data_IF_421860491033
#
_entry.id   IF_421860491033
#
_cell.length_a   1.000
_cell.length_b   1.000
_cell.length_c   1.000
_cell.angle_alpha   90.00
_cell.angle_beta   90.00
_cell.angle_gamma   90.00
#
_symmetry.space_group_name_H-M   'P 1'
#
loop_
_entity.id
_entity.type
_entity.pdbx_description
1 polymer ?
#
# COMPACT_ATOMS: atom_id res chain seq x y z
N UNK A 1 -2.85 5.93 -13.05
CA UNK A 1 -4.28 6.18 -12.17
C UNK A 1 -4.50 6.88 -10.79
N UNK A 2 -5.12 8.34 -10.40
CA UNK A 2 -4.99 8.76 -9.35
C UNK A 2 -5.13 8.03 -8.18
N UNK A 3 -4.76 8.18 -7.31
CA UNK A 3 -4.94 7.89 -6.07
C UNK A 3 -6.32 8.14 -5.39
N UNK A 4 -7.15 7.79 -4.78
CA UNK A 4 -8.41 8.47 -4.23
C UNK A 4 -7.92 8.08 -3.01
N UNK A 5 -8.72 9.31 -2.23
CA UNK A 5 -9.16 8.96 -0.20
C UNK A 5 -9.57 7.47 -0.17
N UNK A 6 -8.90 7.26 1.21
CA UNK A 6 -9.54 6.00 1.23
C UNK A 6 -8.81 4.64 0.88
N UNK A 7 -7.88 4.85 0.36
CA UNK A 7 -6.85 3.58 -0.23
C UNK A 7 -5.85 3.31 0.25
N UNK A 8 -5.21 2.04 0.53
CA UNK A 8 -4.25 1.50 0.53
C UNK A 8 -3.33 1.12 -0.71
N UNK A 9 -2.38 1.87 -1.17
CA UNK A 9 -1.64 1.47 -1.97
C UNK A 9 -0.50 0.46 -1.68
N UNK A 10 -0.15 -0.30 -2.55
CA UNK A 10 0.50 -1.14 -2.75
C UNK A 10 1.64 -0.72 -4.20
N UNK A 11 3.02 0.06 -3.99
CA UNK A 11 3.66 0.51 -5.58
C UNK A 11 5.02 -0.09 -5.25
N UNK A 12 5.65 -0.83 -6.69
CA UNK A 12 7.14 -0.70 -6.91
C UNK A 12 8.01 0.04 -7.06
N UNK A 13 9.22 0.08 -5.97
CA UNK A 13 9.61 1.52 -5.75
C UNK A 13 11.54 0.70 -5.88
N UNK A 14 11.65 0.79 -7.08
CA UNK A 14 13.40 0.40 -7.52
C UNK A 14 13.10 -1.36 -7.38
N UNK A 15 14.15 -1.69 -6.46
CA UNK A 15 14.03 -3.35 -5.80
C UNK A 15 13.17 -3.62 -4.74
N UNK A 16 12.29 -2.35 -4.05
CA UNK A 16 11.52 -2.68 -3.12
C UNK A 16 9.65 -2.16 -2.77
N UNK A 17 9.38 -2.40 -2.70
CA UNK A 17 7.63 -2.48 -2.77
C UNK A 17 7.47 -1.59 -1.36
N UNK A 18 6.54 -0.67 -1.95
CA UNK A 18 5.85 0.71 -1.02
C UNK A 18 4.85 0.64 -0.66
N UNK A 19 4.55 0.23 0.82
CA UNK A 19 2.76 0.35 1.04
C UNK A 19 2.71 1.49 1.94
N UNK A 20 1.67 2.26 1.63
CA UNK A 20 0.94 3.69 1.94
C UNK A 20 -0.43 4.06 1.93
N UNK A 21 -0.87 4.77 3.16
CA UNK A 21 -2.30 4.63 3.07
C UNK A 21 -2.15 6.50 1.89
N UNK A 22 -3.94 6.73 1.71
CA UNK A 22 -4.03 7.70 1.15
C UNK A 22 -5.60 7.95 1.54
N UNK A 23 -5.86 8.88 2.30
CA UNK A 23 -4.26 10.01 2.85
C UNK A 23 -3.64 9.15 3.80
N UNK A 24 -2.61 9.94 4.27
CA UNK A 24 -1.85 9.61 5.39
C UNK A 24 -2.14 9.47 6.31
N UNK A 25 -1.56 7.85 7.14
CA UNK A 25 -2.35 7.44 8.34
C UNK A 25 -1.40 7.65 9.53
N UNK A 26 -1.56 8.02 10.47
CA UNK A 26 -0.88 8.16 11.67
C UNK A 26 -0.02 6.71 11.96
N UNK A 27 -1.43 6.25 11.97
CA UNK A 27 -1.52 4.46 12.92
C UNK A 27 -0.38 3.58 11.72
N UNK A 28 -0.86 4.03 10.67
CA UNK A 28 0.09 3.05 9.53
C UNK A 28 0.85 4.14 8.60
N UNK A 29 2.10 4.70 8.55
CA UNK A 29 2.78 5.37 8.51
C UNK A 29 3.34 4.13 7.11
N UNK A 30 4.20 4.72 6.18
CA UNK A 30 4.32 4.05 4.28
C UNK A 30 5.41 3.30 5.49
N UNK A 31 5.33 1.96 4.76
CA UNK A 31 6.33 0.75 5.05
C UNK A 31 6.89 0.63 3.68
N UNK A 32 8.51 -0.12 3.56
CA UNK A 32 8.96 -0.72 2.59
C UNK A 32 9.78 -2.22 3.04
N UNK A 33 9.06 -2.58 1.91
CA UNK A 33 9.45 -4.31 2.20
C UNK A 33 10.30 -4.45 0.51
N UNK A 34 11.05 -5.84 1.16
CA UNK A 34 11.70 -6.28 0.03
C UNK A 34 11.24 -6.97 -1.25
N UNK A 35 10.49 -7.54 -0.73
CA UNK A 35 9.58 -8.76 -1.56
C UNK A 35 7.66 -8.54 -1.63
N UNK A 36 6.96 -8.60 -2.62
CA UNK A 36 6.02 -8.28 -2.91
C UNK A 36 5.02 -8.96 -2.06
N UNK A 37 5.06 -10.03 -1.74
CA UNK A 37 3.92 -10.94 -0.51
C UNK A 37 3.81 -10.49 0.24
N UNK A 38 5.54 -9.96 0.92
CA UNK A 38 5.05 -9.34 2.53
C UNK A 38 4.37 -7.89 2.41
N UNK A 39 4.85 -7.44 1.23
CA UNK A 39 3.77 -5.67 0.73
C UNK A 39 2.09 -5.95 0.96
N UNK A 40 2.12 -7.03 0.31
CA UNK A 40 0.61 -7.07 -0.19
C UNK A 40 -0.17 -7.93 1.01
N UNK A 41 0.18 -8.65 1.78
CA UNK A 41 -0.23 -9.42 3.18
C UNK A 41 -0.17 -7.69 4.03
N UNK A 42 1.21 -6.97 4.34
CA UNK A 42 0.74 -5.74 5.27
C UNK A 42 -0.18 -4.86 4.72
N UNK A 43 -0.41 -4.70 3.18
CA UNK A 43 -2.12 -3.84 2.58
C UNK A 43 -2.95 -4.52 2.65
N UNK A 44 -3.14 -5.99 3.18
CA UNK A 44 -4.23 -6.73 3.19
C UNK A 44 -4.50 -6.47 4.74
N UNK A 45 -3.65 -6.52 5.44
CA UNK A 45 -3.90 -6.55 6.85
C UNK A 45 -4.39 -4.58 7.49
N UNK A 46 -4.00 -3.89 6.70
CA UNK A 46 -4.62 -2.63 6.31
C UNK A 46 -5.80 -2.68 6.01
N UNK A 47 -6.20 -2.60 4.97
CA UNK A 47 -7.32 -3.09 4.24
C UNK A 47 -8.29 -3.30 5.51
N UNK A 48 -8.15 -4.79 5.93
CA UNK A 48 -9.17 -5.49 7.17
C UNK A 48 -9.49 -4.46 8.63
N UNK A 49 -7.85 -3.64 9.38
CA UNK A 49 -8.21 -3.09 9.76
C UNK A 49 -8.98 -1.63 9.60
N UNK A 50 -9.03 -1.08 8.79
CA UNK A 50 -9.21 0.14 8.63
C UNK A 50 -10.16 0.71 7.19
N UNK A 51 -10.86 -1.08 7.04
CA UNK A 51 -11.90 -1.03 6.01
C UNK A 51 -11.58 -0.19 4.33
N UNK A 52 -10.61 0.56 4.55
CA UNK A 52 -9.63 0.86 2.96
C UNK A 52 -9.62 0.05 1.72
N UNK A 53 -9.61 0.29 0.75
CA UNK A 53 -9.42 0.03 -0.50
C UNK A 53 -7.74 -0.35 -0.79
N UNK A 54 -7.31 -1.57 -0.79
CA UNK A 54 -6.03 -2.12 -1.04
C UNK A 54 -6.27 -1.61 -3.08
N UNK A 55 -4.78 -0.76 -3.36
CA UNK A 55 -4.86 -0.56 -4.69
C UNK A 55 -3.51 -1.07 -5.15
N UNK A 56 -3.43 -1.98 -6.11
CA UNK A 56 -2.01 -2.55 -6.52
C UNK A 56 -1.61 -1.86 -7.69
N UNK A 57 -0.65 -1.10 -7.64
CA UNK A 57 0.02 -0.16 -8.51
C UNK A 57 1.40 -0.83 -8.56
N UNK A 58 1.67 -1.92 -8.50
CA UNK A 58 2.92 -2.75 -9.37
C UNK A 58 3.20 -2.97 -10.41
N UNK A 59 1.96 -2.83 -11.24
CA UNK A 59 2.65 -3.50 -12.60
C UNK A 59 2.02 -1.63 -13.41
N UNK A 60 1.86 -0.83 -13.09
CA UNK A 60 1.58 0.35 -13.87
C UNK A 60 2.66 1.30 -13.88
N UNK A 61 3.89 0.92 -13.79
CA UNK A 61 4.53 1.77 -13.93
C UNK A 61 5.51 1.93 -15.52
#
# INVERSE_FOLDING_TARGET
>A
MSAMAGEVLVRRDGSGFVVECVPPDPAHPSQVFDNMRTAWGFAGGIKLATGRRKVDLTQGG
#
